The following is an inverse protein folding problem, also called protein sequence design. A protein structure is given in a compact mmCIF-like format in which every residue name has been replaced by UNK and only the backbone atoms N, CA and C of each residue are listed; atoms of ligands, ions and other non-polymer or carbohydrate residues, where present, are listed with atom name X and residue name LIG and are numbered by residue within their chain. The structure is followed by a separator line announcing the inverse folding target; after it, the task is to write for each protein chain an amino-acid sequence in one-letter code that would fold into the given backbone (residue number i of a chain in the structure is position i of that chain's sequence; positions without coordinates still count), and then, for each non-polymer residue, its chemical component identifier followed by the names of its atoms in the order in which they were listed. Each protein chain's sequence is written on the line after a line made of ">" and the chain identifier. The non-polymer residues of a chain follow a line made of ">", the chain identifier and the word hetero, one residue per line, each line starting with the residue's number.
data_IF_465410840288
#
_entry.id   IF_465410840288
#
_cell.length_a   1.000
_cell.length_b   1.000
_cell.length_c   1.000
_cell.angle_alpha   90.00
_cell.angle_beta   90.00
_cell.angle_gamma   90.00
#
_symmetry.space_group_name_H-M   'P 1'
#
loop_
_entity.id
_entity.type
_entity.pdbx_description
1 polymer ?
#
# COMPACT_ATOMS: atom_id res chain seq x y z
N UNK A 1 -43.84 24.17 30.20
CA UNK A 1 -44.95 25.10 29.79
C UNK A 1 -45.95 24.80 29.82
N UNK A 2 -47.08 24.91 30.23
CA UNK A 2 -48.38 24.74 30.29
C UNK A 2 -49.16 23.56 29.84
N UNK A 3 -49.79 22.50 30.79
CA UNK A 3 -51.24 22.14 30.81
C UNK A 3 -50.99 20.62 30.35
N UNK A 4 -51.65 19.64 31.05
CA UNK A 4 -52.71 18.55 31.32
C UNK A 4 -53.07 17.87 30.54
N UNK A 5 -53.35 16.31 30.23
CA UNK A 5 -53.57 15.53 29.56
C UNK A 5 -55.56 15.30 29.45
N UNK A 6 -56.18 14.15 29.31
CA UNK A 6 -56.76 13.37 29.81
C UNK A 6 -57.47 12.25 28.38
N UNK A 7 -57.88 11.09 28.35
CA UNK A 7 -58.79 10.00 28.34
C UNK A 7 -58.77 9.18 27.47
N UNK A 8 -58.87 7.64 27.44
CA UNK A 8 -59.05 6.57 26.83
C UNK A 8 -60.39 5.97 26.33
N UNK A 9 -60.50 4.91 25.64
CA UNK A 9 -60.80 3.54 26.27
C UNK A 9 -60.45 2.77 25.89
N UNK A 10 -60.04 1.03 25.77
CA UNK A 10 -61.11 0.35 26.58
C UNK A 10 -61.14 -1.19 25.24
N UNK A 11 -61.08 -1.98 25.28
CA UNK A 11 -61.22 -3.36 25.99
C UNK A 11 -60.45 -4.57 24.70
N UNK A 12 -59.96 -5.12 25.47
CA UNK A 12 -59.64 -6.69 26.22
C UNK A 12 -59.93 -7.86 25.43
N UNK A 13 -60.11 -9.25 25.38
CA UNK A 13 -59.07 -10.00 25.76
C UNK A 13 -59.15 -11.27 25.16
N UNK A 14 -57.88 -11.71 25.29
CA UNK A 14 -57.83 -13.75 25.14
C UNK A 14 -57.20 -14.36 24.42
N UNK A 15 -55.91 -15.25 24.53
CA UNK A 15 -55.49 -16.66 24.81
C UNK A 15 -55.77 -17.49 23.45
N UNK A 16 -54.61 -17.86 22.98
CA UNK A 16 -54.01 -19.47 22.49
C UNK A 16 -54.89 -20.23 21.69
N UNK A 17 -54.23 -20.72 20.80
CA UNK A 17 -53.52 -22.49 21.08
C UNK A 17 -52.71 -22.61 20.86
N UNK A 18 -51.86 -23.37 21.04
CA UNK A 18 -51.03 -24.66 20.43
C UNK A 18 -51.69 -25.85 19.62
N UNK A 19 -51.21 -26.54 18.83
CA UNK A 19 -51.10 -28.05 18.84
C UNK A 19 -50.32 -28.59 17.59
N UNK A 20 -49.48 -29.66 17.72
CA UNK A 20 -49.33 -31.17 16.96
C UNK A 20 -49.13 -30.79 15.70
N UNK A 21 -47.50 -31.34 15.41
CA UNK A 21 -47.17 -32.75 14.97
C UNK A 21 -45.40 -32.54 14.12
N UNK A 22 -44.98 -33.66 14.55
CA UNK A 22 -43.56 -34.26 13.73
C UNK A 22 -43.46 -34.98 12.79
N UNK A 23 -42.62 -35.23 12.02
CA UNK A 23 -42.11 -36.42 12.04
C UNK A 23 -40.53 -36.26 11.63
N UNK A 24 -39.89 -37.73 12.10
CA UNK A 24 -38.75 -37.49 11.50
C UNK A 24 -38.66 -38.41 10.03
N UNK A 25 -37.20 -38.43 9.76
CA UNK A 25 -36.43 -39.31 9.32
C UNK A 25 -34.81 -39.38 9.36
N UNK A 26 -34.62 -40.48 9.58
CA UNK A 26 -33.18 -40.99 9.55
C UNK A 26 -32.37 -40.82 7.44
N UNK A 27 -31.57 -40.58 7.92
CA UNK A 27 -30.71 -40.50 7.20
C UNK A 27 -29.11 -40.23 6.99
N UNK A 28 -28.09 -40.74 7.96
CA UNK A 28 -26.54 -40.83 7.38
C UNK A 28 -26.33 -41.04 6.02
N UNK A 29 -25.05 -40.59 5.57
CA UNK A 29 -24.96 -40.66 4.40
C UNK A 29 -23.64 -41.84 3.62
N UNK A 30 -23.55 -42.58 3.32
CA UNK A 30 -22.64 -43.97 3.01
C UNK A 30 -21.03 -43.89 3.13
N UNK A 31 -20.56 -44.28 3.55
CA UNK A 31 -19.29 -44.46 2.60
C UNK A 31 -18.77 -44.53 1.35
N UNK A 32 -18.06 -44.21 0.81
CA UNK A 32 -17.29 -44.70 -0.32
C UNK A 32 -15.66 -45.77 -0.65
N UNK A 33 -16.55 -46.81 -0.66
CA UNK A 33 -15.30 -48.06 -0.95
C UNK A 33 -13.85 -47.98 -1.31
N UNK A 34 -13.06 -47.82 -0.55
CA UNK A 34 -11.44 -48.53 -0.99
C UNK A 34 -11.30 -49.57 -2.03
N UNK A 35 -10.59 -49.47 -3.03
CA UNK A 35 -9.98 -50.27 -3.64
C UNK A 35 -9.09 -50.45 -3.89
N UNK A 36 -8.21 -51.48 -2.97
CA UNK A 36 -7.30 -52.49 -3.05
C UNK A 36 -5.94 -52.19 -4.51
N UNK A 37 -4.74 -51.81 -3.45
CA UNK A 37 -3.87 -52.07 -4.34
C UNK A 37 -3.19 -53.57 -4.66
N UNK A 38 -2.40 -54.25 -5.82
CA UNK A 38 -1.94 -55.11 -5.30
C UNK A 38 -0.05 -54.89 -5.34
N UNK A 39 0.46 -55.60 -3.99
CA UNK A 39 1.94 -55.70 -3.63
C UNK A 39 2.22 -56.69 -5.30
N UNK A 40 3.74 -56.03 -5.14
CA UNK A 40 4.35 -57.34 -5.11
C UNK A 40 6.29 -56.73 -4.61
N UNK A 41 6.43 -57.63 -4.24
CA UNK A 41 7.88 -57.38 -3.28
C UNK A 41 9.17 -57.34 -4.73
N UNK A 42 10.23 -56.50 -4.76
CA UNK A 42 11.70 -56.68 -5.75
C UNK A 42 12.61 -55.70 -4.91
N UNK A 43 13.49 -56.50 -4.01
CA UNK A 43 14.74 -55.73 -4.05
C UNK A 43 15.81 -55.63 -4.88
N UNK A 44 16.23 -54.82 -5.72
CA UNK A 44 17.57 -54.48 -5.61
C UNK A 44 18.13 -53.20 -5.85
N UNK A 45 19.70 -53.10 -5.73
CA UNK A 45 20.37 -51.89 -5.76
C UNK A 45 20.68 -51.38 -6.78
N UNK A 46 21.53 -50.17 -6.70
CA UNK A 46 22.13 -49.20 -7.75
C UNK A 46 21.66 -48.33 -8.73
N UNK A 47 22.74 -47.66 -9.21
CA UNK A 47 23.53 -46.33 -8.61
C UNK A 47 23.12 -45.21 -9.67
N UNK A 48 23.55 -44.20 -9.39
CA UNK A 48 23.78 -42.83 -10.28
C UNK A 48 25.12 -43.01 -11.61
N UNK A 49 24.05 -42.13 -12.47
CA UNK A 49 25.17 -41.93 -13.31
C UNK A 49 24.29 -40.91 -14.69
N UNK A 50 24.57 -40.35 -14.61
CA UNK A 50 24.60 -39.62 -16.07
C UNK A 50 24.74 -39.69 -17.33
N UNK A 51 23.51 -39.33 -18.22
CA UNK A 51 24.51 -39.46 -19.58
C UNK A 51 23.68 -38.12 -20.29
N UNK A 52 24.33 -37.04 -21.01
CA UNK A 52 23.97 -36.28 -22.20
C UNK A 52 23.60 -37.33 -23.58
N UNK A 53 23.19 -36.65 -24.79
CA UNK A 53 22.89 -36.34 -25.94
C UNK A 53 22.46 -36.87 -26.93
N UNK A 54 21.91 -35.72 -27.69
CA UNK A 54 21.59 -35.25 -28.60
C UNK A 54 20.59 -36.57 -29.61
N UNK A 55 19.63 -36.02 -30.56
CA UNK A 55 19.63 -36.14 -32.11
C UNK A 55 18.56 -34.36 -32.30
N UNK A 56 18.73 -34.19 -33.66
CA UNK A 56 18.40 -32.96 -34.38
C UNK A 56 18.19 -33.99 -35.55
N UNK A 57 17.34 -33.79 -36.85
CA UNK A 57 17.25 -32.46 -37.69
C UNK A 57 16.17 -32.13 -38.30
N UNK A 58 16.14 -31.02 -38.86
CA UNK A 58 15.41 -30.66 -40.14
C UNK A 58 15.38 -28.79 -40.44
N UNK A 59 16.64 -28.75 -41.78
CA UNK A 59 17.10 -28.26 -42.75
C UNK A 59 15.96 -26.43 -42.66
N UNK A 60 16.86 -25.30 -42.41
CA UNK A 60 17.64 -24.50 -43.59
C UNK A 60 17.03 -23.49 -44.12
N UNK A 61 17.80 -22.00 -44.97
CA UNK A 61 18.97 -21.47 -44.18
C UNK A 61 18.58 -19.66 -45.23
N UNK A 62 19.26 -18.87 -44.57
CA UNK A 62 19.55 -17.85 -45.44
C UNK A 62 21.08 -17.08 -44.77
N UNK A 63 22.44 -17.19 -45.57
CA UNK A 63 24.09 -17.11 -45.46
C UNK A 63 24.31 -15.08 -45.11
N UNK A 64 25.06 -15.36 -44.60
CA UNK A 64 26.53 -14.63 -44.52
C UNK A 64 27.84 -15.30 -44.32
N UNK A 65 28.61 -15.05 -45.67
CA UNK A 65 29.96 -16.07 -45.59
C UNK A 65 30.90 -14.98 -45.26
N UNK A 66 31.80 -14.81 -44.12
CA UNK A 66 33.34 -15.44 -44.47
C UNK A 66 34.61 -14.81 -44.84
N UNK A 67 35.74 -15.05 -44.90
CA UNK A 67 36.32 -15.76 -43.96
C UNK A 67 37.38 -15.11 -43.79
N UNK A 68 38.39 -16.01 -42.68
CA UNK A 68 39.99 -16.65 -42.64
C UNK A 68 40.68 -15.46 -42.48
N UNK A 69 42.26 -15.39 -41.99
CA UNK A 69 42.45 -16.78 -41.46
C UNK A 69 43.71 -16.42 -40.74
N UNK A 70 44.29 -17.20 -39.78
CA UNK A 70 45.80 -17.72 -38.91
C UNK A 70 47.15 -16.81 -38.83
N UNK A 71 47.57 -16.72 -38.27
CA UNK A 71 48.32 -17.53 -37.63
C UNK A 71 49.58 -17.30 -36.67
N UNK A 72 50.05 -17.46 -35.33
CA UNK A 72 51.23 -17.77 -34.70
C UNK A 72 51.56 -16.47 -33.80
N UNK A 73 51.68 -17.35 -32.36
CA UNK A 73 52.66 -16.94 -30.84
C UNK A 73 53.46 -16.16 -30.83
N UNK A 74 54.46 -15.63 -29.61
CA UNK A 74 53.71 -16.15 -28.95
C UNK A 74 54.15 -15.06 -27.64
N UNK A 75 53.95 -15.12 -25.91
CA UNK A 75 54.19 -14.74 -24.60
C UNK A 75 55.93 -15.08 -24.40
N UNK A 76 56.25 -13.62 -23.35
CA UNK A 76 55.82 -13.26 -22.00
C UNK A 76 57.09 -12.38 -21.41
N UNK A 77 57.36 -11.90 -20.11
CA UNK A 77 56.16 -12.00 -18.86
C UNK A 77 56.34 -10.57 -17.90
N UNK A 78 55.65 -10.46 -17.09
CA UNK A 78 55.93 -9.69 -16.07
C UNK A 78 57.35 -8.46 -15.30
N UNK A 79 56.71 -7.27 -14.36
CA UNK A 79 57.52 -6.61 -13.69
C UNK A 79 58.49 -6.40 -13.20
N UNK A 80 59.19 -5.05 -13.42
CA UNK A 80 59.57 -4.39 -11.51
C UNK A 80 58.83 -3.35 -11.67
N UNK A 81 59.58 -3.01 -9.95
CA UNK A 81 59.27 -1.95 -9.21
C UNK A 81 60.48 -1.01 -8.95
N UNK A 82 60.39 0.21 -8.54
CA UNK A 82 61.08 1.70 -7.86
C UNK A 82 61.79 2.29 -9.35
N UNK A 83 61.94 3.38 -8.72
CA UNK A 83 62.85 4.52 -8.04
C UNK A 83 62.21 6.04 -8.19
N UNK A 84 62.30 6.34 -7.12
CA UNK A 84 62.38 8.01 -6.52
C UNK A 84 63.80 9.11 -7.15
N UNK A 85 63.14 10.05 -7.76
CA UNK A 85 64.52 10.85 -8.35
C UNK A 85 63.96 12.36 -7.87
N UNK A 86 64.47 13.14 -6.95
CA UNK A 86 64.08 14.68 -6.44
C UNK A 86 64.61 15.24 -7.67
N UNK A 87 63.67 16.74 -8.02
CA UNK A 87 64.22 18.31 -8.57
C UNK A 87 63.71 18.52 -7.66
N UNK A 88 64.37 19.47 -6.81
CA UNK A 88 64.05 21.03 -6.00
C UNK A 88 64.07 22.32 -6.66
N UNK A 89 62.74 23.07 -6.92
CA UNK A 89 62.90 24.33 -7.32
C UNK A 89 62.26 25.58 -5.67
N UNK A 90 62.82 26.34 -5.76
CA UNK A 90 62.53 27.18 -4.31
C UNK A 90 61.49 28.15 -4.85
N UNK A 91 60.85 28.64 -3.49
CA UNK A 91 59.74 29.67 -4.03
C UNK A 91 60.34 31.40 -4.21
N UNK A 92 59.16 31.73 -4.96
CA UNK A 92 58.86 33.21 -4.83
C UNK A 92 57.75 33.78 -4.14
N UNK A 93 58.67 35.03 -3.18
CA UNK A 93 57.87 35.68 -2.50
C UNK A 93 57.49 36.56 -3.17
N UNK A 94 55.96 37.68 -2.98
CA UNK A 94 56.00 38.88 -2.67
C UNK A 94 54.87 39.78 -2.46
N UNK A 95 55.14 40.25 -0.84
CA UNK A 95 54.14 41.13 -0.10
C UNK A 95 53.07 41.73 -0.58
N UNK A 96 52.01 41.40 0.53
CA UNK A 96 51.03 41.61 1.20
C UNK A 96 50.81 43.80 0.70
N UNK A 97 49.30 43.98 -0.46
CA UNK A 97 48.68 44.91 0.11
C UNK A 97 47.65 45.06 1.32
N UNK A 98 46.89 45.75 1.69
CA UNK A 98 45.80 45.77 2.78
C UNK A 98 44.50 45.56 2.13
N UNK A 99 43.94 45.61 2.17
CA UNK A 99 42.18 45.81 2.49
C UNK A 99 41.77 44.84 3.24
N UNK A 100 41.41 45.76 4.22
CA UNK A 100 40.71 45.66 5.56
C UNK A 100 39.41 44.94 5.61
N UNK A 101 38.82 43.83 5.78
CA UNK A 101 37.96 43.05 5.82
C UNK A 101 37.66 42.75 7.34
N UNK A 102 36.30 43.34 7.56
CA UNK A 102 35.84 43.71 9.31
C UNK A 102 36.05 41.65 9.65
N UNK A 103 36.94 41.54 10.64
CA UNK A 103 36.65 40.43 11.62
C UNK A 103 35.07 40.50 12.48
N UNK A 104 34.43 39.92 11.85
CA UNK A 104 33.22 39.38 13.24
C UNK A 104 33.55 38.68 13.70
N UNK A 105 33.27 39.05 14.91
CA UNK A 105 33.57 38.02 16.24
C UNK A 105 32.24 37.37 16.10
N UNK A 106 32.77 35.88 16.23
CA UNK A 106 31.43 34.95 16.23
C UNK A 106 30.86 34.95 17.76
N UNK A 107 29.74 35.79 18.16
CA UNK A 107 29.16 35.57 19.20
C UNK A 107 28.37 34.13 19.04
N UNK A 108 28.99 33.26 19.79
CA UNK A 108 28.18 31.65 20.15
C UNK A 108 26.31 32.29 20.46
N UNK A 109 25.29 31.92 19.82
CA UNK A 109 24.19 31.94 20.47
C UNK A 109 23.47 30.67 19.26
N UNK A 110 22.85 29.85 19.41
CA UNK A 110 22.29 28.85 18.74
C UNK A 110 21.66 29.11 17.75
N UNK A 111 21.14 27.93 16.94
CA UNK A 111 19.87 27.98 15.83
C UNK A 111 19.15 28.52 15.10
N UNK A 112 19.65 29.00 13.17
CA UNK A 112 19.06 28.40 12.83
C UNK A 112 19.74 28.47 11.38
N UNK A 113 19.13 27.14 11.11
CA UNK A 113 19.44 25.96 9.80
C UNK A 113 18.33 26.97 8.77
N UNK A 114 19.05 27.52 8.01
CA UNK A 114 18.25 28.39 6.85
C UNK A 114 17.97 26.81 5.94
N UNK A 115 16.55 27.48 6.27
CA UNK A 115 15.86 26.77 4.83
C UNK A 115 16.37 27.38 3.71
N UNK A 116 17.30 26.53 2.93
CA UNK A 116 17.28 27.07 1.61
C UNK A 116 16.57 27.41 0.83
N UNK A 117 16.10 28.48 0.12
CA UNK A 117 14.81 29.27 -0.81
C UNK A 117 14.84 28.55 -2.09
N UNK A 118 14.12 27.22 -1.33
CA UNK A 118 14.00 26.61 -2.90
C UNK A 118 12.35 26.80 -3.38
N UNK A 119 12.04 27.12 -4.74
CA UNK A 119 11.03 27.68 -5.33
C UNK A 119 10.21 25.96 -5.54
N UNK A 120 10.81 24.85 -5.54
CA UNK A 120 10.23 24.00 -5.92
C UNK A 120 10.00 23.35 -4.67
N UNK A 121 8.47 22.90 -4.91
CA UNK A 121 7.71 21.33 -3.51
C UNK A 121 8.49 20.49 -3.96
N UNK A 122 8.64 19.88 -2.77
CA UNK A 122 9.13 18.38 -3.27
C UNK A 122 8.56 17.22 -2.17
N UNK A 123 7.96 16.14 -3.09
CA UNK A 123 7.33 14.88 -2.29
C UNK A 123 8.28 13.88 -2.68
N UNK A 124 8.41 13.15 -1.24
CA UNK A 124 8.96 11.98 -1.24
C UNK A 124 8.42 10.62 -0.82
N UNK A 125 8.72 10.04 -2.10
CA UNK A 125 8.24 8.43 -2.40
C UNK A 125 9.48 7.35 -2.21
N UNK A 126 9.20 6.21 -1.70
CA UNK A 126 9.83 4.74 -1.94
C UNK A 126 10.74 4.74 -2.69
N UNK A 127 11.67 4.48 -2.21
CA UNK A 127 12.97 4.36 -3.38
C UNK A 127 12.42 2.80 -3.83
N UNK A 128 11.92 1.88 -3.73
CA UNK A 128 12.60 0.07 -4.15
C UNK A 128 11.67 -0.31 -3.08
N UNK A 129 11.24 -1.61 -3.60
CA UNK A 129 9.92 -2.87 -3.25
C UNK A 129 9.01 -2.28 -2.92
N UNK A 130 7.96 -3.33 -2.99
CA UNK A 130 6.31 -3.31 -2.96
C UNK A 130 6.11 -1.70 -3.49
N UNK A 131 6.44 -1.26 -2.35
CA UNK A 131 5.58 0.10 -1.84
C UNK A 131 6.07 0.85 -2.80
N UNK A 132 6.80 1.29 -3.26
CA UNK A 132 7.23 2.03 -4.66
C UNK A 132 6.63 1.69 -5.40
N UNK A 133 6.33 0.53 -6.32
CA UNK A 133 5.82 -0.05 -7.33
C UNK A 133 4.15 0.54 -6.77
N UNK A 134 3.55 0.20 -6.02
CA UNK A 134 2.61 0.09 -5.80
C UNK A 134 1.85 1.77 -5.55
N UNK A 135 2.54 2.65 -4.97
CA UNK A 135 2.77 4.85 -5.08
C UNK A 135 3.25 4.68 -6.33
N UNK A 136 3.27 4.33 -7.27
CA UNK A 136 4.07 4.75 -9.24
C UNK A 136 2.50 4.42 -8.94
N UNK A 137 2.14 3.49 -9.30
CA UNK A 137 1.50 2.65 -10.02
C UNK A 137 -0.10 3.66 -9.62
N UNK A 138 -0.70 4.25 -8.32
CA UNK A 138 -1.18 4.79 -7.83
C UNK A 138 -0.98 6.54 -8.80
N UNK A 139 -0.05 7.00 -8.83
CA UNK A 139 -0.07 7.74 -9.10
C UNK A 139 0.41 7.54 -10.57
N UNK A 140 0.28 6.80 -11.56
CA UNK A 140 0.47 6.76 -12.49
C UNK A 140 -1.72 6.56 -13.26
N UNK A 141 -2.03 5.62 -12.24
CA UNK A 141 -3.60 5.70 -12.38
C UNK A 141 -4.48 7.03 -12.01
N UNK A 142 -3.89 8.08 -11.05
CA UNK A 142 -4.04 9.19 -11.08
C UNK A 142 -3.91 10.33 -12.14
N UNK A 143 -3.15 9.70 -13.05
CA UNK A 143 -2.73 10.62 -14.42
C UNK A 143 -1.52 11.93 -13.78
N UNK A 144 -0.89 11.53 -12.63
CA UNK A 144 -0.15 12.00 -12.41
C UNK A 144 1.35 10.98 -12.15
N UNK A 145 1.37 10.70 -13.41
CA UNK A 145 2.65 10.20 -13.96
C UNK A 145 3.88 10.59 -14.18
N UNK A 146 4.88 9.89 -12.85
CA UNK A 146 6.07 10.17 -12.53
C UNK A 146 7.00 10.32 -13.84
N UNK A 147 7.67 11.42 -13.94
CA UNK A 147 8.66 11.32 -15.31
C UNK A 147 9.96 10.85 -14.79
N UNK A 148 10.47 10.40 -14.56
CA UNK A 148 11.91 9.30 -14.44
C UNK A 148 12.56 9.18 -15.57
N UNK A 149 13.55 10.66 -16.22
CA UNK A 149 14.24 10.37 -17.23
C UNK A 149 15.38 9.29 -17.19
N UNK A 150 15.88 8.92 -15.85
CA UNK A 150 16.80 8.29 -15.56
C UNK A 150 16.36 7.57 -14.23
N UNK A 151 15.99 6.25 -14.56
CA UNK A 151 15.91 5.20 -13.09
C UNK A 151 16.83 5.21 -12.75
N UNK A 152 18.18 5.81 -12.49
CA UNK A 152 19.58 5.63 -11.66
C UNK A 152 19.12 7.01 -10.89
N UNK A 153 18.26 8.44 -11.39
CA UNK A 153 18.07 9.24 -10.64
C UNK A 153 17.43 9.09 -9.30
N UNK A 154 17.52 10.13 -8.50
CA UNK A 154 16.91 10.07 -7.36
C UNK A 154 15.68 10.85 -7.48
N UNK A 155 15.85 12.23 -8.29
CA UNK A 155 14.72 12.78 -8.15
C UNK A 155 14.19 13.10 -9.82
N UNK A 156 13.10 13.31 -9.71
CA UNK A 156 11.83 13.20 -11.19
C UNK A 156 10.78 14.48 -10.79
N UNK A 157 9.59 14.56 -12.16
CA UNK A 157 8.92 15.70 -11.84
C UNK A 157 7.77 14.79 -12.13
N UNK A 158 7.13 15.67 -11.65
CA UNK A 158 5.02 15.47 -12.32
C UNK A 158 4.72 16.59 -12.85
N UNK A 159 4.70 16.19 -14.53
CA UNK A 159 4.47 17.68 -14.91
C UNK A 159 3.13 18.07 -14.87
N UNK A 160 1.93 17.11 -14.52
CA UNK A 160 0.50 17.73 -14.04
C UNK A 160 0.50 18.73 -12.95
N UNK A 161 1.51 18.99 -11.92
CA UNK A 161 1.51 19.51 -11.31
C UNK A 161 2.29 20.55 -10.54
N UNK A 162 2.16 21.84 -10.53
CA UNK A 162 3.19 23.15 -11.09
C UNK A 162 4.48 22.90 -10.08
N UNK A 163 5.32 23.18 -10.28
CA UNK A 163 6.73 23.43 -9.25
C UNK A 163 6.91 22.21 -8.36
N UNK A 164 6.45 20.54 -8.38
CA UNK A 164 6.57 19.87 -8.10
C UNK A 164 7.99 18.69 -8.67
N UNK A 165 8.65 18.52 -7.55
CA UNK A 165 9.68 17.59 -7.53
C UNK A 165 9.53 16.46 -6.79
N UNK A 166 9.68 14.76 -7.67
CA UNK A 166 9.86 13.49 -6.53
C UNK A 166 11.28 13.39 -6.22
N UNK A 167 11.35 12.99 -5.06
CA UNK A 167 12.52 12.53 -4.37
C UNK A 167 12.00 10.78 -4.16
N UNK A 168 13.20 10.36 -4.64
CA UNK A 168 12.87 8.92 -4.51
C UNK A 168 13.94 8.34 -3.33
N UNK A 169 13.47 8.10 -1.98
CA UNK A 169 14.17 7.73 -1.05
C UNK A 169 13.73 6.62 -0.10
N UNK A 170 14.92 6.51 1.10
CA UNK A 170 14.35 5.54 2.04
C UNK A 170 12.92 5.63 2.86
N UNK A 171 11.71 5.02 3.03
CA UNK A 171 11.12 5.84 3.96
C UNK A 171 11.20 6.11 5.00
N UNK A 172 12.19 5.36 6.19
CA UNK A 172 12.61 6.20 7.05
C UNK A 172 13.42 7.66 7.09
N UNK A 173 14.02 7.70 5.60
CA UNK A 173 14.50 8.60 4.89
C UNK A 173 13.49 10.17 4.53
N UNK A 174 12.49 9.74 4.20
CA UNK A 174 11.39 10.66 4.13
C UNK A 174 10.81 11.35 5.20
N UNK A 175 10.40 10.15 6.36
CA UNK A 175 10.04 10.83 7.37
C UNK A 175 11.35 11.86 8.21
N UNK A 176 12.20 11.60 8.26
CA UNK A 176 13.18 12.35 8.87
C UNK A 176 13.54 13.45 8.07
N UNK A 177 13.69 13.85 6.67
CA UNK A 177 13.67 14.53 6.11
C UNK A 177 12.25 15.17 6.17
N UNK A 178 10.81 15.17 6.29
CA UNK A 178 9.65 15.92 6.47
C UNK A 178 10.23 16.53 7.50
N UNK A 179 10.41 16.22 8.88
CA UNK A 179 10.67 16.47 10.14
C UNK A 179 12.32 17.42 9.92
N UNK A 180 12.88 17.22 9.17
CA UNK A 180 14.10 18.31 8.93
C UNK A 180 14.03 19.77 8.10
N UNK A 181 12.33 19.44 7.29
CA UNK A 181 12.14 20.34 6.11
C UNK A 181 12.91 20.25 4.98
N UNK A 182 13.55 19.19 4.61
CA UNK A 182 13.96 19.21 3.03
C UNK A 182 12.86 18.53 2.23
N UNK A 183 12.40 17.68 2.67
CA UNK A 183 11.00 17.22 2.02
C UNK A 183 9.31 18.20 2.37
N UNK A 184 8.45 18.15 1.67
CA UNK A 184 7.30 19.15 2.05
C UNK A 184 6.36 17.95 2.07
N UNK A 185 6.45 17.16 1.26
CA UNK A 185 4.73 15.72 1.12
C UNK A 185 5.75 14.54 1.42
N UNK A 186 5.50 13.60 1.55
CA UNK A 186 5.78 12.30 1.42
C UNK A 186 4.85 10.89 1.28
N UNK A 187 4.95 10.33 1.11
CA UNK A 187 4.08 8.86 0.64
C UNK A 187 4.77 7.68 1.55
N UNK A 188 4.65 7.25 2.77
CA UNK A 188 5.26 6.46 3.09
C UNK A 188 4.01 5.18 4.17
N UNK A 189 4.51 4.05 4.64
CA UNK A 189 3.62 3.61 5.23
C UNK A 189 3.50 4.20 6.90
N UNK A 190 2.10 3.95 7.66
CA UNK A 190 1.89 4.44 8.81
C UNK A 190 2.84 4.31 10.00
N UNK A 191 3.19 2.83 10.06
CA UNK A 191 4.11 2.23 10.73
C UNK A 191 5.61 2.79 11.06
N UNK A 192 5.88 3.65 9.77
CA UNK A 192 7.36 4.08 9.72
C UNK A 192 7.13 5.50 9.88
N UNK A 193 6.00 6.33 9.84
CA UNK A 193 5.72 7.55 10.43
C UNK A 193 5.62 7.59 11.72
N UNK A 194 5.19 5.97 12.59
CA UNK A 194 5.08 6.24 13.57
C UNK A 194 6.47 5.66 14.62
N UNK A 195 6.96 5.27 13.84
CA UNK A 195 8.30 4.70 14.20
C UNK A 195 9.44 5.68 14.04
N UNK A 196 9.68 6.73 13.00
CA UNK A 196 10.58 7.53 12.93
C UNK A 196 9.81 9.12 13.11
N UNK A 197 8.86 9.45 13.16
CA UNK A 197 8.18 10.33 13.65
C UNK A 197 8.06 10.45 15.21
N UNK A 198 7.78 9.33 15.67
CA UNK A 198 7.60 9.34 17.31
C UNK A 198 6.57 10.42 18.14
N UNK A 199 5.31 10.84 16.63
CA UNK A 199 4.56 11.46 17.31
C UNK A 199 4.86 13.26 17.08
N UNK A 200 6.00 13.18 16.41
CA UNK A 200 6.30 14.90 16.28
C UNK A 200 5.57 15.97 15.80
N UNK A 201 4.57 16.97 16.30
CA UNK A 201 3.18 17.49 16.15
C UNK A 201 3.82 18.45 14.62
N UNK A 202 4.73 18.43 13.97
CA UNK A 202 5.13 19.01 12.77
C UNK A 202 4.56 17.70 11.69
N UNK A 203 4.45 16.20 11.86
CA UNK A 203 4.10 15.41 10.90
C UNK A 203 2.37 15.55 10.58
N UNK A 204 2.11 15.86 9.88
CA UNK A 204 0.64 16.21 10.02
C UNK A 204 -0.14 14.52 8.74
N UNK A 205 -0.90 14.14 9.26
CA UNK A 205 -1.12 12.86 8.39
C UNK A 205 -1.75 13.68 7.25
N UNK A 206 -2.01 13.54 6.17
CA UNK A 206 -3.26 14.23 5.61
C UNK A 206 -4.26 13.23 4.79
N UNK A 207 -3.85 12.33 4.29
CA UNK A 207 -4.38 11.32 4.14
C UNK A 207 -4.23 9.68 4.72
N UNK A 208 -4.84 9.16 5.48
CA UNK A 208 -4.55 8.20 6.38
C UNK A 208 -4.86 6.90 5.82
N UNK A 209 -5.40 6.35 4.76
CA UNK A 209 -5.94 5.38 3.88
C UNK A 209 -5.73 6.12 2.12
N UNK A 210 -4.46 5.13 1.73
CA UNK A 210 -4.62 5.10 0.23
C UNK A 210 -5.06 3.84 -0.06
N UNK A 211 -5.26 3.08 0.96
CA UNK A 211 -5.93 1.41 0.27
C UNK A 211 -4.83 0.44 -0.73
N UNK A 212 -3.47 0.96 -0.03
CA UNK A 212 -2.25 0.01 -0.18
C UNK A 212 -1.60 -0.23 0.76
N UNK A 213 -0.75 -1.38 0.82
CA UNK A 213 0.45 -1.38 1.78
C UNK A 213 -0.24 -2.16 3.05
N UNK A 214 -1.05 -2.82 3.46
CA UNK A 214 -1.73 -3.07 4.20
C UNK A 214 -1.12 -4.23 5.05
N UNK A 215 -1.05 -3.91 5.99
CA UNK A 215 0.12 -4.44 7.24
C UNK A 215 0.00 -4.49 8.78
N UNK A 216 0.37 -5.26 9.31
CA UNK A 216 0.00 -4.94 10.88
C UNK A 216 1.80 -5.15 11.77
N UNK A 217 1.51 -4.18 12.36
CA UNK A 217 2.85 -4.59 13.20
C UNK A 217 2.71 -5.06 14.56
N UNK A 218 3.17 -6.78 14.28
CA UNK A 218 2.62 -7.86 15.72
C UNK A 218 3.84 -8.36 15.95
N UNK A 219 3.52 -8.78 17.23
CA UNK A 219 4.27 -10.09 18.17
C UNK A 219 3.99 -11.02 17.90
N UNK A 220 4.70 -11.90 17.01
CA UNK A 220 4.88 -13.60 16.52
C UNK A 220 6.09 -14.59 17.26
N UNK A 221 5.61 -15.33 18.28
CA UNK A 221 6.06 -16.40 18.80
C UNK A 221 6.30 -17.65 18.68
N UNK A 222 7.14 -18.53 19.03
CA UNK A 222 7.13 -19.91 18.04
C UNK A 222 5.36 -20.07 18.20
N UNK A 223 5.05 -21.19 17.43
CA UNK A 223 4.07 -22.37 17.41
C UNK A 223 4.09 -23.64 18.54
N UNK A 224 5.39 -23.68 18.49
CA UNK A 224 5.90 -24.93 19.67
C UNK A 224 6.79 -24.62 20.28
N UNK A 225 6.88 -25.78 21.26
CA UNK A 225 7.72 -25.48 22.94
C UNK A 225 7.43 -24.98 23.76
N UNK A 226 7.35 -24.01 24.46
CA UNK A 226 7.38 -23.12 25.43
C UNK A 226 5.80 -22.59 25.64
N UNK A 227 5.32 -22.07 24.23
CA UNK A 227 4.46 -21.16 23.47
C UNK A 227 3.41 -21.63 23.02
N UNK A 228 3.57 -23.32 23.08
CA UNK A 228 2.10 -24.12 22.45
C UNK A 228 0.74 -23.35 22.89
N UNK A 229 0.60 -23.33 24.35
CA UNK A 229 -0.10 -22.70 24.77
C UNK A 229 -0.81 -21.28 25.09
N UNK A 230 0.09 -20.77 24.59
CA UNK A 230 0.25 -18.89 24.31
C UNK A 230 -0.30 -18.21 23.25
N UNK A 231 -1.42 -18.61 23.54
CA UNK A 231 -1.93 -17.28 22.25
C UNK A 231 -2.84 -15.87 22.86
N UNK A 232 -2.40 -15.48 23.79
CA UNK A 232 -2.71 -13.70 24.21
C UNK A 232 -1.20 -12.95 24.75
N UNK A 233 -1.08 -11.68 24.89
CA UNK A 233 -0.10 -11.03 24.85
C UNK A 233 -0.41 -10.86 26.74
N UNK A 234 -1.12 -11.32 27.25
CA UNK A 234 -1.04 -11.63 28.75
C UNK A 234 -0.70 -12.47 29.53
N UNK A 235 -0.43 -14.06 28.64
CA UNK A 235 -0.71 -15.57 28.91
C UNK A 235 1.20 -14.97 28.81
N UNK A 236 1.89 -14.12 27.77
CA UNK A 236 3.22 -14.21 27.22
C UNK A 236 3.75 -13.64 28.42
N UNK A 237 3.35 -12.97 29.19
CA UNK A 237 3.64 -11.83 30.06
C UNK A 237 3.38 -12.50 31.41
N UNK A 238 2.61 -13.61 31.36
CA UNK A 238 2.58 -14.09 32.81
C UNK A 238 3.71 -15.42 33.22
N UNK A 239 4.22 -15.52 32.18
CA UNK A 239 4.89 -16.69 32.00
C UNK A 239 6.31 -16.67 32.88
N UNK A 240 6.63 -17.74 33.86
CA UNK A 240 7.25 -17.48 35.12
C UNK A 240 8.69 -17.44 34.16
N UNK A 241 9.30 -18.00 33.29
CA UNK A 241 10.61 -16.91 32.72
C UNK A 241 11.09 -16.67 32.53
N UNK A 242 10.45 -14.92 32.46
CA UNK A 242 10.61 -13.84 32.31
C UNK A 242 11.06 -13.40 33.89
N UNK A 243 12.36 -12.99 33.67
CA UNK A 243 13.26 -12.26 34.79
C UNK A 243 14.13 -11.73 34.69
N UNK A 244 14.64 -10.80 35.43
CA UNK A 244 15.19 -9.75 35.50
C UNK A 244 16.81 -10.28 34.90
N UNK A 245 17.08 -11.45 35.27
CA UNK A 245 18.16 -12.24 34.59
C UNK A 245 18.12 -12.90 33.19
N UNK A 246 17.11 -13.15 32.56
CA UNK A 246 16.89 -13.87 31.70
C UNK A 246 15.30 -13.43 31.29
N UNK A 247 15.55 -12.17 30.55
CA UNK A 247 14.42 -11.24 30.00
C UNK A 247 13.82 -12.22 29.00
N UNK A 248 12.72 -11.79 28.17
CA UNK A 248 11.83 -12.24 26.48
C UNK A 248 12.93 -11.36 25.63
N UNK A 249 13.52 -12.61 24.93
CA UNK A 249 13.72 -11.57 24.15
C UNK A 249 13.06 -11.58 22.64
N UNK A 250 12.83 -9.87 22.64
CA UNK A 250 12.50 -9.65 21.06
C UNK A 250 13.33 -9.19 19.72
N UNK A 251 13.30 -9.88 18.80
CA UNK A 251 13.55 -9.48 17.19
C UNK A 251 13.08 -8.25 16.62
N UNK A 252 13.14 -7.27 16.40
CA UNK A 252 12.94 -6.04 15.82
C UNK A 252 13.83 -5.13 14.95
N UNK A 253 13.11 -4.47 14.18
CA UNK A 253 13.57 -3.57 13.47
C UNK A 253 12.75 -2.28 13.72
N UNK A 254 11.81 -2.39 14.74
CA UNK A 254 11.08 -1.07 15.47
C UNK A 254 11.67 -0.99 16.99
N UNK A 255 12.61 -0.29 16.73
CA UNK A 255 13.36 0.18 18.04
C UNK A 255 12.50 1.70 19.14
N UNK A 256 11.56 2.25 18.28
CA UNK A 256 10.58 2.74 18.86
C UNK A 256 9.68 1.89 19.33
N UNK A 257 8.80 2.10 18.43
CA UNK A 257 7.32 1.54 18.65
C UNK A 257 7.23 -0.33 19.44
N UNK A 258 8.25 -1.26 19.56
CA UNK A 258 8.54 -2.03 20.10
C UNK A 258 8.57 -1.81 21.51
N UNK A 259 9.51 -0.98 22.09
CA UNK A 259 9.78 -0.87 23.86
C UNK A 259 8.54 -0.11 24.36
N UNK A 260 8.18 1.00 23.87
CA UNK A 260 6.15 2.15 23.68
C UNK A 260 5.70 0.71 24.67
N UNK A 261 5.39 0.05 23.27
CA UNK A 261 4.34 -0.85 22.86
C UNK A 261 4.11 -2.09 24.52
N UNK A 262 5.16 -2.51 24.30
CA UNK A 262 5.90 -3.49 25.40
C UNK A 262 5.68 -2.79 27.16
N UNK A 263 5.87 -1.91 27.21
CA UNK A 263 6.05 -0.72 28.56
C UNK A 263 4.77 -0.52 28.52
N UNK A 264 3.77 0.19 27.79
CA UNK A 264 2.25 0.06 27.67
C UNK A 264 1.36 -1.21 28.41
N UNK A 265 1.88 -2.13 27.52
CA UNK A 265 1.42 -3.57 28.12
C UNK A 265 1.79 -4.16 29.51
N UNK A 266 2.75 -3.27 29.78
CA UNK A 266 3.35 -3.54 31.10
C UNK A 266 4.04 -5.06 31.71
N UNK A 267 4.69 -5.45 30.00
CA UNK A 267 5.71 -6.44 30.37
C UNK A 267 6.77 -5.76 31.13
N UNK A 268 7.35 -6.10 31.66
CA UNK A 268 8.39 -5.88 32.93
C UNK A 268 9.90 -6.79 32.54
N UNK A 269 10.02 -7.37 31.90
CA UNK A 269 11.33 -8.47 31.66
C UNK A 269 11.35 -8.31 30.04
N UNK A 270 12.15 -7.40 29.47
CA UNK A 270 11.64 -7.41 27.75
C UNK A 270 13.52 -7.16 27.20
N UNK A 271 14.03 -7.41 26.76
CA UNK A 271 15.07 -7.16 25.94
C UNK A 271 14.85 -6.81 24.73
N UNK A 272 15.31 -6.02 23.68
CA UNK A 272 15.64 -5.72 22.16
C UNK A 272 16.53 -5.89 21.64
N UNK A 273 16.52 -6.86 20.49
CA UNK A 273 17.81 -6.89 19.75
C UNK A 273 17.44 -6.66 18.72
N UNK A 274 18.25 -5.63 17.82
CA UNK A 274 18.20 -5.28 16.20
C UNK A 274 18.50 -6.46 15.14
N UNK A 275 17.62 -6.94 14.37
CA UNK A 275 17.85 -7.97 12.88
C UNK A 275 18.20 -6.92 12.26
N UNK A 276 19.02 -6.99 11.45
CA UNK A 276 18.88 -6.74 9.76
C UNK A 276 18.37 -7.87 9.22
N UNK A 277 17.49 -7.97 8.62
CA UNK A 277 16.75 -8.88 7.54
C UNK A 277 16.24 -10.70 8.19
N UNK A 278 15.33 -11.35 7.78
CA UNK A 278 14.98 -12.27 7.92
C UNK A 278 14.82 -12.65 9.41
N UNK A 279 13.95 -11.73 9.99
CA UNK A 279 13.44 -11.62 12.15
C UNK A 279 12.81 -13.02 11.59
N UNK A 280 12.40 -13.61 11.06
CA UNK A 280 11.48 -14.51 11.12
C UNK A 280 12.69 -16.06 11.43
N UNK A 281 13.76 -15.70 11.33
CA UNK A 281 14.64 -17.01 11.58
C UNK A 281 14.76 -16.41 13.19
N UNK A 282 14.99 -15.67 13.45
CA UNK A 282 15.58 -15.41 14.96
C UNK A 282 15.39 -16.26 16.02
N UNK A 283 13.80 -16.63 15.88
CA UNK A 283 13.47 -17.52 17.25
C UNK A 283 13.92 -18.82 17.29
N UNK A 284 14.53 -19.64 15.73
CA UNK A 284 14.59 -20.69 15.75
C UNK A 284 16.30 -20.78 15.56
N UNK A 285 17.23 -19.57 15.74
CA UNK A 285 18.26 -19.44 15.57
C UNK A 285 18.85 -19.21 17.23
N UNK A 286 17.81 -19.20 18.09
CA UNK A 286 17.97 -19.16 19.77
C UNK A 286 18.39 -17.86 20.03
N UNK A 287 18.28 -16.51 18.93
CA UNK A 287 18.66 -15.10 19.27
C UNK A 287 18.16 -14.71 19.72
N UNK A 288 16.57 -15.11 19.52
CA UNK A 288 15.51 -14.22 20.37
C UNK A 288 14.44 -14.82 20.40
N UNK A 289 13.40 -14.80 21.48
CA UNK A 289 12.21 -15.87 21.52
C UNK A 289 10.48 -15.43 20.96
N UNK A 290 10.74 -13.97 20.53
CA UNK A 290 10.03 -13.48 20.01
C UNK A 290 10.61 -12.53 19.24
N UNK A 291 9.63 -12.45 17.88
CA UNK A 291 9.73 -11.15 16.67
C UNK A 291 8.48 -10.42 17.16
N UNK A 292 8.83 -9.07 16.76
CA UNK A 292 7.90 -7.91 16.14
C UNK A 292 7.96 -7.47 15.08
N UNK A 293 7.16 -8.01 14.14
CA UNK A 293 7.24 -7.34 12.65
C UNK A 293 6.32 -7.34 11.70
N UNK A 294 6.47 -6.73 10.64
CA UNK A 294 5.09 -6.55 10.18
C UNK A 294 4.49 -7.47 9.14
N UNK A 295 3.46 -7.71 9.15
CA UNK A 295 2.63 -9.15 8.88
C UNK A 295 1.76 -8.46 7.91
N UNK A 296 1.60 -9.27 6.49
CA UNK A 296 0.42 -8.63 5.47
C UNK A 296 -0.57 -10.14 5.64
N UNK A 297 0.01 -11.18 4.96
CA UNK A 297 -0.74 -12.50 4.94
C UNK A 297 -0.83 -13.07 5.93
N UNK A 298 0.24 -13.32 6.58
CA UNK A 298 1.01 -14.43 7.58
C UNK A 298 1.74 -15.10 6.99
N UNK A 299 2.22 -14.99 5.98
CA UNK A 299 2.85 -16.69 5.04
C UNK A 299 4.30 -16.69 5.41
N UNK A 300 4.71 -15.80 5.80
CA UNK A 300 5.85 -15.64 6.17
C UNK A 300 6.22 -16.57 8.02
N UNK A 301 5.17 -15.86 8.56
CA UNK A 301 5.26 -16.46 10.31
C UNK A 301 4.99 -17.70 9.86
N UNK A 302 4.10 -18.47 9.19
CA UNK A 302 3.54 -19.84 9.01
C UNK A 302 4.71 -20.41 8.24
N UNK A 303 5.58 -20.35 7.44
CA UNK A 303 6.78 -21.08 7.19
C UNK A 303 8.12 -21.14 7.51
N UNK A 304 7.85 -19.58 9.07
CA UNK A 304 8.69 -20.42 10.06
C UNK A 304 8.41 -20.81 11.51
N UNK A 305 6.94 -21.18 11.47
CA UNK A 305 6.45 -21.63 12.49
C UNK A 305 6.07 -20.86 13.65
N UNK A 306 5.81 -19.83 13.08
CA UNK A 306 5.57 -18.44 13.82
C UNK A 306 4.11 -18.29 14.25
N UNK A 307 3.19 -17.62 15.25
CA UNK A 307 2.21 -17.45 15.55
C UNK A 307 1.81 -15.74 15.76
N UNK A 308 0.53 -15.33 15.85
CA UNK A 308 0.29 -13.71 16.10
C UNK A 308 -0.28 -14.32 17.21
N UNK A 309 -0.63 -13.55 18.21
CA UNK A 309 -1.06 -13.95 19.50
C UNK A 309 -1.89 -12.90 19.93
N UNK A 310 -3.01 -12.47 20.09
CA UNK A 310 -4.20 -11.96 20.65
C UNK A 310 -3.66 -10.78 21.49
N UNK A 311 -3.84 -9.51 21.31
CA UNK A 311 -3.70 -8.01 21.76
C UNK A 311 -1.67 -7.93 21.60
N UNK A 312 -1.58 -8.96 20.55
CA UNK A 312 0.28 -8.90 20.05
C UNK A 312 -0.15 -7.84 18.79
N UNK A 313 -0.65 -6.66 18.30
CA UNK A 313 -1.00 -6.23 17.19
C UNK A 313 -0.57 -4.56 18.08
N UNK A 314 0.50 -3.89 17.60
CA UNK A 314 1.37 -3.15 18.13
C UNK A 314 0.56 -2.19 17.14
N UNK A 315 0.05 -1.76 15.93
CA UNK A 315 -0.33 -0.91 15.07
C UNK A 315 -0.99 -1.52 13.73
N UNK A 316 -1.96 -1.31 13.38
CA UNK A 316 -2.19 -1.25 12.11
C UNK A 316 -2.16 -0.15 10.79
N UNK A 317 -1.53 -0.63 9.99
CA UNK A 317 -0.49 0.08 8.85
C UNK A 317 -1.24 0.29 7.21
N UNK A 318 -1.12 0.96 6.92
CA UNK A 318 -1.27 1.43 5.21
C UNK A 318 -0.80 2.55 4.77
N UNK A 319 -0.21 2.45 3.44
CA UNK A 319 0.35 4.15 2.58
C UNK A 319 -0.55 4.88 3.25
N UNK A 320 0.49 6.11 3.99
CA UNK A 320 -0.63 7.53 4.01
C UNK A 320 0.16 8.46 3.66
N UNK A 321 -0.17 9.12 2.99
CA UNK A 321 0.41 10.89 2.60
C UNK A 321 0.45 11.76 3.99
N UNK A 322 1.70 12.00 4.22
CA UNK A 322 1.99 12.70 5.02
C UNK A 322 2.47 14.02 4.63
N UNK A 323 2.86 15.43 5.50
CA UNK A 323 2.88 16.64 5.45
C UNK A 323 4.46 16.84 6.54
N UNK A 324 4.72 18.50 5.73
CA UNK A 324 5.32 19.00 7.05
C UNK A 324 4.41 19.83 7.43
N UNK A 325 4.21 20.60 8.77
CA UNK A 325 3.27 21.22 9.26
C UNK A 325 4.22 23.02 8.68
N UNK A 326 5.37 23.02 9.27
CA UNK A 326 6.53 23.99 8.85
C UNK A 326 6.05 24.38 7.54
N UNK A 327 6.40 23.03 6.54
CA UNK A 327 6.21 23.40 4.98
C UNK A 327 5.19 23.89 4.49
N UNK A 328 4.00 23.57 5.11
CA UNK A 328 2.26 23.56 4.95
C UNK A 328 2.26 25.36 5.26
N UNK A 329 2.63 26.33 6.41
CA UNK A 329 2.65 27.46 6.87
C UNK A 329 3.44 28.51 6.12
N UNK A 330 4.76 27.67 5.46
CA UNK A 330 5.47 28.75 5.71
C UNK A 330 6.14 28.93 4.11
N UNK A 331 5.56 27.89 3.30
CA UNK A 331 6.36 27.52 1.94
C UNK A 331 5.15 27.93 0.88
N UNK A 332 5.38 28.78 0.18
CA UNK A 332 4.41 29.15 -0.73
C UNK A 332 3.85 27.98 -1.20
N UNK A 333 2.98 27.79 -2.22
CA UNK A 333 2.27 26.75 -2.99
C UNK A 333 2.25 25.45 -2.28
N UNK A 334 2.69 24.96 -1.43
CA UNK A 334 2.84 23.93 -0.57
C UNK A 334 1.14 23.15 -0.46
N UNK A 335 0.55 24.14 0.31
CA UNK A 335 -0.74 23.81 1.13
C UNK A 335 -2.00 23.87 -0.50
N UNK A 336 -1.53 24.21 -1.46
CA UNK A 336 -2.13 24.49 -2.20
C UNK A 336 -1.93 23.18 -2.97
N UNK A 337 -1.12 22.54 -3.69
CA UNK A 337 -0.09 21.60 -4.44
C UNK A 337 -0.59 20.46 -3.17
N UNK A 338 -0.54 20.34 -1.79
CA UNK A 338 -0.82 19.34 -0.85
C UNK A 338 -3.00 18.94 -1.41
N UNK A 339 -3.31 20.06 -1.00
CA UNK A 339 -5.17 20.48 -1.50
C UNK A 339 -5.11 20.22 -2.30
N UNK A 340 -4.83 19.66 -3.50
CA UNK A 340 -4.85 19.53 -5.16
C UNK A 340 -4.49 17.90 -5.44
N UNK A 341 -3.44 17.29 -4.70
CA UNK A 341 -3.15 15.69 -4.44
C UNK A 341 -4.06 15.38 -3.77
N UNK A 342 -4.34 15.81 -2.47
CA UNK A 342 -5.46 15.02 -1.62
C UNK A 342 -7.11 14.87 -2.30
N UNK A 343 -7.51 16.04 -3.03
CA UNK A 343 -8.85 15.63 -3.72
C UNK A 343 -8.68 15.19 -4.97
N UNK A 344 -7.70 15.00 -5.85
CA UNK A 344 -7.02 14.00 -6.58
C UNK A 344 -7.12 12.43 -6.19
N UNK A 345 -6.29 12.87 -5.12
CA UNK A 345 -6.11 10.99 -4.50
C UNK A 345 -7.67 10.17 -4.08
N UNK A 346 -8.35 11.37 -3.24
CA UNK A 346 -9.64 10.49 -2.81
C UNK A 346 -10.81 10.72 -3.80
N UNK A 347 -10.73 11.53 -4.70
CA UNK A 347 -11.50 11.14 -6.12
C UNK A 347 -11.23 10.41 -6.32
N UNK A 348 -9.67 9.49 -6.80
CA UNK A 348 -9.74 8.48 -7.32
C UNK A 348 -9.58 7.29 -6.35
N UNK A 349 -9.69 7.25 -5.97
CA UNK A 349 -9.85 6.03 -4.59
C UNK A 349 -11.42 5.92 -4.95
N UNK A 350 -12.84 6.93 -4.51
CA UNK A 350 -13.73 6.83 -4.92
C UNK A 350 -14.19 6.19 -6.50
N UNK A 351 -13.18 6.84 -7.44
CA UNK A 351 -13.52 6.36 -8.61
C UNK A 351 -13.34 4.27 -8.87
N UNK A 352 -12.30 4.29 -7.96
CA UNK A 352 -12.09 2.74 -8.18
C UNK A 352 -12.86 1.99 -7.82
N UNK A 353 -13.53 2.32 -6.43
CA UNK A 353 -14.65 1.94 -6.24
C UNK A 353 -16.25 1.33 -7.36
N UNK A 354 -16.47 2.15 -8.17
CA UNK A 354 -16.96 2.35 -9.40
C UNK A 354 -16.98 1.80 -10.79
N UNK A 355 -17.91 1.49 -11.64
CA UNK A 355 -17.90 1.72 -13.00
C UNK A 355 -19.10 2.70 -13.27
N UNK A 356 -18.43 2.97 -14.78
CA UNK A 356 -19.41 3.69 -16.12
C UNK A 356 -20.09 2.62 -16.22
N UNK A 357 -21.53 2.15 -16.41
CA UNK A 357 -22.28 1.13 -16.84
C UNK A 357 -23.21 1.80 -17.72
N UNK A 358 -23.39 1.70 -19.20
CA UNK A 358 -24.02 2.37 -20.13
C UNK A 358 -24.70 1.73 -20.77
N UNK A 359 -26.45 1.74 -21.05
CA UNK A 359 -27.14 0.57 -21.39
C UNK A 359 -28.16 0.74 -22.39
N UNK A 360 -28.66 0.38 -23.51
CA UNK A 360 -29.42 0.95 -24.26
C UNK A 360 -30.87 -0.34 -23.95
N UNK A 361 -32.07 0.81 -23.97
CA UNK A 361 -33.20 0.51 -23.18
C UNK A 361 -34.10 0.82 -24.49
N UNK A 362 -34.91 -0.28 -24.34
CA UNK A 362 -36.34 0.41 -25.60
C UNK A 362 -37.04 0.79 -24.81
N UNK A 363 -37.73 2.48 -24.96
CA UNK A 363 -38.89 2.84 -24.38
C UNK A 363 -39.62 3.90 -25.30
N UNK A 364 -40.77 4.44 -25.24
CA UNK A 364 -41.25 5.03 -25.74
C UNK A 364 -41.38 6.53 -25.00
N UNK A 365 -40.65 6.82 -23.81
CA UNK A 365 -40.37 7.98 -23.59
C UNK A 365 -39.34 8.11 -22.85
N UNK A 366 -38.17 8.93 -22.29
CA UNK A 366 -37.37 8.91 -21.66
C UNK A 366 -36.87 8.73 -19.95
N UNK A 367 -39.18 9.09 -19.75
CA UNK A 367 -39.26 9.07 -18.30
C UNK A 367 -39.69 7.71 -17.97
N UNK A 368 -40.41 6.94 -19.06
CA UNK A 368 -41.03 5.69 -18.77
C UNK A 368 -39.19 4.70 -18.25
N UNK A 369 -38.54 4.78 -19.18
CA UNK A 369 -37.31 4.22 -19.26
C UNK A 369 -36.73 4.55 -17.86
N UNK A 370 -36.70 5.95 -17.11
CA UNK A 370 -35.96 6.46 -15.94
C UNK A 370 -36.83 5.59 -14.91
N UNK A 371 -38.22 5.22 -15.07
CA UNK A 371 -38.71 4.64 -14.16
C UNK A 371 -38.44 3.25 -14.17
N UNK A 372 -38.88 2.68 -15.38
CA UNK A 372 -38.03 1.43 -15.37
C UNK A 372 -36.34 0.83 -14.59
N UNK A 373 -35.35 2.14 -14.95
CA UNK A 373 -34.04 1.69 -14.39
C UNK A 373 -34.26 1.62 -12.76
N UNK A 374 -35.03 2.97 -12.18
CA UNK A 374 -35.31 3.64 -10.93
C UNK A 374 -35.93 1.73 -9.91
N UNK A 375 -36.50 1.22 -11.06
CA UNK A 375 -37.59 0.26 -9.94
C UNK A 375 -36.24 -1.27 -9.45
N UNK A 376 -35.53 -0.48 -10.00
CA UNK A 376 -34.37 -1.96 -9.94
C UNK A 376 -33.33 -1.33 -8.96
N UNK A 377 -33.55 -1.98 -7.42
CA UNK A 377 -32.59 -1.76 -6.30
C UNK A 377 -30.88 -1.58 -6.62
N UNK A 378 -30.38 -1.78 -7.71
CA UNK A 378 -28.56 -1.78 -7.68
C UNK A 378 -28.22 -0.56 -9.22
N UNK A 379 -29.62 -0.13 -9.37
CA UNK A 379 -29.46 0.75 -11.02
C UNK A 379 -29.74 2.46 -10.54
N UNK A 380 -29.75 2.37 -9.28
CA UNK A 380 -29.69 3.97 -9.18
C UNK A 380 -28.74 5.31 -9.28
N UNK A 381 -27.98 4.61 -9.60
CA UNK A 381 -26.64 5.29 -9.85
C UNK A 381 -26.12 6.52 -8.61
N UNK A 382 -25.31 7.26 -8.98
CA UNK A 382 -24.95 8.76 -8.15
C UNK A 382 -26.08 9.04 -7.44
N UNK A 383 -27.37 10.09 -7.94
CA UNK A 383 -28.40 10.82 -8.41
C UNK A 383 -29.24 9.98 -9.09
N UNK A 384 -29.13 8.99 -9.92
CA UNK A 384 -30.05 8.75 -11.01
C UNK A 384 -29.41 8.29 -12.19
N UNK A 385 -30.24 7.58 -13.26
CA UNK A 385 -29.51 7.41 -14.84
C UNK A 385 -29.98 8.85 -15.14
N UNK A 386 -28.97 8.86 -16.37
CA UNK A 386 -29.20 9.52 -17.28
C UNK A 386 -29.15 9.39 -18.58
N UNK A 387 -30.38 9.89 -18.70
CA UNK A 387 -31.42 9.27 -20.19
C UNK A 387 -31.49 9.82 -21.56
N UNK A 388 -30.85 9.21 -22.79
CA UNK A 388 -30.83 9.98 -23.68
C UNK A 388 -30.95 9.11 -24.98
N UNK A 389 -32.14 9.53 -26.03
CA UNK A 389 -32.50 9.05 -26.74
C UNK A 389 -31.99 8.85 -28.30
N UNK A 390 -31.77 7.61 -28.23
CA UNK A 390 -31.20 7.07 -29.23
C UNK A 390 -31.67 6.41 -30.20
N UNK A 391 -31.30 7.18 -31.69
CA UNK A 391 -31.94 7.40 -33.02
C UNK A 391 -31.41 5.90 -33.80
N UNK A 392 -32.48 5.44 -34.64
CA UNK A 392 -32.34 4.04 -35.26
C UNK A 392 -33.19 4.04 -36.89
N UNK A 393 -32.87 3.99 -37.45
CA UNK A 393 -33.21 4.03 -38.98
C UNK A 393 -34.89 3.08 -39.27
N UNK A 394 -35.59 3.10 -39.34
CA UNK A 394 -36.72 1.84 -39.61
C UNK A 394 -37.70 2.62 -41.01
N UNK A 395 -37.63 1.15 -41.99
CA UNK A 395 -38.53 1.98 -43.20
C UNK A 395 -38.24 3.25 -43.54
N UNK A 396 -36.74 3.82 -43.64
CA UNK A 396 -36.12 4.97 -44.49
C UNK A 396 -36.16 5.71 -43.63
N UNK A 397 -37.18 5.76 -42.17
CA UNK A 397 -37.21 6.97 -41.71
C UNK A 397 -36.22 6.85 -40.35
N UNK A 398 -35.87 8.21 -39.71
CA UNK A 398 -35.18 8.49 -38.31
C UNK A 398 -35.91 7.72 -37.13
N UNK A 399 -36.14 7.12 -36.21
CA UNK A 399 -37.23 7.60 -35.36
C UNK A 399 -36.29 7.40 -33.91
N UNK A 400 -36.81 6.93 -32.64
CA UNK A 400 -36.64 6.72 -31.60
C UNK A 400 -37.42 6.12 -30.92
N UNK A 401 -36.61 4.85 -30.80
CA UNK A 401 -37.17 3.83 -30.83
C UNK A 401 -36.17 2.95 -29.02
N UNK A 402 -35.23 3.45 -28.85
CA UNK A 402 -34.40 3.15 -27.95
C UNK A 402 -33.80 4.58 -26.82
N UNK A 403 -33.29 4.68 -25.89
CA UNK A 403 -32.88 5.53 -25.00
C UNK A 403 -31.53 4.75 -24.07
N UNK A 404 -30.11 5.11 -24.38
CA UNK A 404 -29.06 4.95 -23.85
C UNK A 404 -29.28 5.38 -22.23
N UNK A 405 -29.05 5.00 -21.27
CA UNK A 405 -29.20 4.76 -19.84
C UNK A 405 -27.69 5.48 -19.31
N UNK A 406 -26.95 6.12 -18.42
CA UNK A 406 -25.89 5.89 -17.79
C UNK A 406 -25.56 6.30 -16.59
N UNK A 407 -25.16 5.30 -15.95
CA UNK A 407 -25.17 4.92 -14.39
C UNK A 407 -24.19 4.68 -13.42
N UNK A 408 -23.21 4.98 -12.84
CA UNK A 408 -22.47 4.03 -11.77
C UNK A 408 -22.84 3.11 -11.34
N UNK A 409 -22.08 2.24 -11.18
CA UNK A 409 -22.49 0.97 -10.14
C UNK A 409 -21.53 0.77 -9.56
N UNK A 410 -21.82 0.28 -8.22
CA UNK A 410 -20.59 -0.21 -7.04
C UNK A 410 -19.52 -1.56 -8.05
N UNK A 411 -18.01 -1.48 -7.76
CA UNK A 411 -17.65 -3.02 -8.67
C UNK A 411 -18.20 -3.91 -8.30
N UNK A 412 -18.59 -3.97 -6.74
CA UNK A 412 -19.05 -5.36 -6.54
C UNK A 412 -20.43 -5.59 -6.92
N UNK A 413 -21.11 -4.94 -7.08
CA UNK A 413 -22.35 -5.18 -7.38
C UNK A 413 -22.79 -4.93 -9.15
N UNK A 414 -21.31 -5.21 -10.06
CA UNK A 414 -21.94 -4.90 -11.43
C UNK A 414 -22.65 -5.91 -11.96
N UNK A 415 -22.13 -7.62 -11.85
CA UNK A 415 -22.70 -8.77 -12.30
C UNK A 415 -24.20 -8.81 -12.24
N UNK A 416 -24.92 -8.30 -10.83
CA UNK A 416 -26.44 -8.22 -10.27
C UNK A 416 -27.58 -6.93 -11.37
N UNK A 417 -26.25 -5.94 -11.14
CA UNK A 417 -26.67 -4.47 -11.87
C UNK A 417 -26.85 -5.34 -13.98
N UNK A 418 -26.06 -5.89 -14.25
CA UNK A 418 -25.82 -6.04 -15.79
C UNK A 418 -26.92 -6.92 -15.29
N UNK A 419 -27.60 -7.95 -14.62
CA UNK A 419 -28.77 -8.97 -14.46
C UNK A 419 -30.31 -8.05 -14.55
N UNK A 420 -29.88 -7.35 -13.75
CA UNK A 420 -31.21 -6.12 -13.77
C UNK A 420 -31.97 -5.34 -14.46
N UNK A 421 -30.74 -5.11 -15.30
CA UNK A 421 -30.55 -4.47 -16.41
C UNK A 421 -31.24 -4.89 -17.84
N UNK A 422 -30.93 -6.54 -17.52
CA UNK A 422 -31.48 -7.54 -18.73
C UNK A 422 -32.88 -7.62 -18.56
N UNK A 423 -33.11 -7.59 -17.29
CA UNK A 423 -34.58 -7.97 -17.24
C UNK A 423 -35.34 -6.87 -17.42
N UNK A 424 -34.88 -5.85 -17.26
CA UNK A 424 -36.04 -5.05 -17.79
C UNK A 424 -35.67 -4.37 -19.52
N UNK A 425 -34.92 -5.31 -20.05
CA UNK A 425 -34.92 -5.26 -21.25
C UNK A 425 -34.00 -4.63 -21.90
N UNK A 426 -32.65 -3.81 -21.07
CA UNK A 426 -31.59 -3.30 -21.45
C UNK A 426 -30.68 -4.02 -22.05
N UNK A 427 -29.84 -3.84 -22.90
CA UNK A 427 -28.85 -4.55 -24.32
C UNK A 427 -28.05 -3.37 -24.57
N UNK A 428 -26.54 -4.14 -24.96
CA UNK A 428 -25.69 -3.58 -25.44
C UNK A 428 -24.64 -2.80 -24.78
N UNK A 429 -25.10 -3.63 -23.24
CA UNK A 429 -24.21 -2.69 -21.64
C UNK A 429 -22.73 -2.86 -21.79
N UNK A 430 -22.18 -1.47 -21.78
CA UNK A 430 -20.53 -1.15 -21.90
C UNK A 430 -20.29 -0.42 -20.85
N UNK A 431 -19.47 -1.25 -19.97
CA UNK A 431 -18.87 -1.16 -19.00
C UNK A 431 -17.33 -0.10 -19.04
N UNK A 432 -17.36 0.84 -18.18
CA UNK A 432 -16.06 1.39 -18.52
C UNK A 432 -15.48 1.96 -17.02
N UNK A 433 -14.17 2.01 -16.68
CA UNK A 433 -13.20 2.61 -15.57
C UNK A 433 -13.10 3.66 -15.73
N UNK A 434 -13.85 4.48 -14.21
CA UNK A 434 -13.34 5.58 -14.08
C UNK A 434 -11.84 6.00 -13.44
N UNK A 435 -11.38 7.13 -14.15
CA UNK A 435 -10.13 7.68 -12.84
C UNK A 435 -10.36 8.66 -12.10
N UNK A 436 -11.45 9.75 -12.02
CA UNK A 436 -12.03 10.52 -10.66
C UNK A 436 -13.32 10.35 -11.20
N UNK A 437 -14.05 10.47 -10.02
CA UNK A 437 -14.97 10.78 -9.36
C UNK A 437 -14.67 11.79 -8.22
N UNK A 438 -14.89 13.43 -8.56
CA UNK A 438 -14.89 14.59 -7.61
C UNK A 438 -16.73 14.42 -7.40
N UNK A 439 -16.76 15.26 -5.80
CA UNK A 439 -17.55 15.09 -5.01
C UNK A 439 -17.69 16.10 -4.32
N UNK A 440 -18.51 16.57 -3.07
CA UNK A 440 -18.22 17.29 -2.19
C UNK A 440 -16.85 16.82 -1.66
N UNK A 441 -16.37 18.22 -1.00
CA UNK A 441 -15.56 18.48 0.25
C UNK A 441 -15.11 17.21 0.83
N UNK A 442 -14.49 16.56 1.33
CA UNK A 442 -14.06 15.24 2.07
C UNK A 442 -13.94 16.11 3.70
N UNK A 443 -14.13 15.59 4.79
CA UNK A 443 -13.85 15.86 6.18
C UNK A 443 -11.81 16.07 6.17
N UNK A 444 -11.58 15.12 5.19
CA UNK A 444 -10.19 15.21 5.45
C UNK A 444 -9.43 17.10 4.59
N UNK A 445 -10.09 16.93 3.42
CA UNK A 445 -10.25 18.82 3.04
C UNK A 445 -10.50 19.47 4.01
N UNK A 446 -11.26 19.46 4.87
CA UNK A 446 -11.78 20.27 5.36
C UNK A 446 -11.14 20.44 7.10
N UNK A 447 -10.50 19.66 7.02
CA UNK A 447 -9.60 19.52 8.44
C UNK A 447 -8.24 19.93 8.15
N UNK A 448 -7.91 19.54 6.75
CA UNK A 448 -6.56 19.95 6.14
C UNK A 448 -6.92 21.82 6.32
N UNK A 449 -8.00 22.58 6.07
CA UNK A 449 -7.96 23.96 5.57
C UNK A 449 -8.02 24.36 7.28
N UNK A 450 -8.90 23.67 7.48
CA UNK A 450 -8.48 23.82 8.92
C UNK A 450 -7.96 24.12 10.19
N UNK A 451 -6.81 23.49 9.88
CA UNK A 451 -5.42 23.02 10.75
C UNK A 451 -4.98 24.72 10.35
N UNK A 452 -5.42 25.32 9.66
CA UNK A 452 -4.74 26.57 8.97
C UNK A 452 -5.34 27.78 9.39
N UNK A 453 -6.66 27.81 9.55
CA UNK A 453 -7.60 28.94 9.87
C UNK A 453 -8.26 29.65 8.17
N UNK A 454 -8.13 28.45 7.43
CA UNK A 454 -8.77 29.11 6.23
C UNK A 454 -10.01 27.89 5.93
#
# INVERSE_FOLDING_TARGET
>A
GSRRPVISPGEDPFRCPSDLQSPHPDSKPPPLPLTILPKFLGRRHFPARMVAMNACPGAAPVHVLSSSSASTYPCPPSAPSFIVVYTRRRPLSCRSSLATSPLVVADGNGARVSTEERTAIRLGLPSKGRMADETLALLKNCHLSVNQVNPRQYVADIPQLANLEVWFQRPKDIVHKLVSGDLDLGIVGLDTVSEYGQGHEDLVIVHDELEYGDCRLSIAIPKYGIFDNINSLEELAKMPQWTRERPLRIATGFTYLGPNFVKEKGLRHVSFSTADGALEAAPAMGIADAILDLVSSGTTLRENNLKEIEGGVVLESQAVLVASKKSLLQRDGVLNTTHEILERLEAHLRATGQFTVTANMRGKSAQEVAENVLSQQSLYGLQGPTVSPVYCKREGKVVVDYYAIVICVPRKALYESVRQLREIGGSGVLVSNLTYIFEEETPRCRRLLSLFGR
#
